data_IF_659404208588
#
_entry.id   IF_659404208588
#
_cell.length_a   1.000
_cell.length_b   1.000
_cell.length_c   1.000
_cell.angle_alpha   90.00
_cell.angle_beta   90.00
_cell.angle_gamma   90.00
#
_symmetry.space_group_name_H-M   'P 1'
#
loop_
_entity.id
_entity.type
_entity.pdbx_description
1 polymer ?
#
# COMPACT_ATOMS: atom_id res chain seq x y z
N UNK A 1 32.41 3.40 -9.46
CA UNK A 1 32.27 3.67 -10.63
C UNK A 1 31.71 4.94 -11.14
N UNK A 2 32.57 5.62 -11.98
CA UNK A 2 32.11 7.18 -12.34
C UNK A 2 31.23 7.17 -13.25
N UNK A 3 29.88 7.63 -12.67
CA UNK A 3 29.31 7.72 -14.24
C UNK A 3 29.68 9.47 -14.87
N UNK A 4 30.23 9.15 -16.03
CA UNK A 4 30.64 9.85 -17.06
C UNK A 4 29.44 10.94 -17.53
N UNK A 5 29.76 11.75 -17.25
CA UNK A 5 28.89 12.99 -17.60
C UNK A 5 29.26 13.29 -18.95
N UNK A 6 28.30 12.35 -19.80
CA UNK A 6 28.16 13.21 -21.40
C UNK A 6 27.85 14.35 -21.63
N UNK A 7 28.40 15.29 -21.38
CA UNK A 7 28.09 16.42 -21.83
C UNK A 7 27.58 16.21 -23.77
N UNK A 8 26.36 16.05 -23.64
CA UNK A 8 25.67 16.42 -25.33
C UNK A 8 25.47 17.34 -25.63
N UNK A 9 26.02 18.14 -26.19
CA UNK A 9 25.41 19.00 -27.08
C UNK A 9 24.32 18.82 -27.94
N UNK A 10 23.10 20.36 -27.63
CA UNK A 10 22.16 20.32 -28.03
C UNK A 10 21.59 21.35 -28.91
N UNK A 11 21.41 20.84 -30.19
CA UNK A 11 20.70 21.89 -31.27
C UNK A 11 19.42 22.37 -30.49
N UNK A 12 18.96 23.71 -30.67
CA UNK A 12 18.08 24.01 -30.04
C UNK A 12 16.62 23.37 -29.93
N UNK A 13 16.17 23.36 -29.26
CA UNK A 13 14.59 22.62 -28.68
C UNK A 13 14.56 22.79 -27.38
N UNK A 14 13.39 21.57 -26.79
CA UNK A 14 13.44 21.38 -25.04
C UNK A 14 14.03 20.44 -24.78
N UNK A 15 14.69 20.14 -23.68
CA UNK A 15 15.52 19.19 -23.32
C UNK A 15 14.79 18.06 -22.85
N UNK A 16 15.73 16.85 -23.22
CA UNK A 16 15.35 16.10 -23.03
C UNK A 16 15.21 15.46 -21.33
N UNK A 17 14.33 14.95 -20.80
CA UNK A 17 14.14 14.64 -19.34
C UNK A 17 14.76 13.13 -19.21
N UNK A 18 15.99 13.41 -18.18
CA UNK A 18 16.64 12.72 -17.29
C UNK A 18 16.13 11.45 -17.46
N UNK A 19 15.12 11.39 -16.65
CA UNK A 19 14.53 10.16 -16.40
C UNK A 19 13.51 10.27 -17.27
N UNK A 20 13.46 8.91 -18.39
CA UNK A 20 12.07 8.80 -19.62
C UNK A 20 10.92 7.56 -19.04
N UNK A 21 9.87 7.55 -19.15
CA UNK A 21 9.34 6.70 -18.66
C UNK A 21 8.48 5.63 -19.87
N UNK A 22 8.98 4.73 -20.07
CA UNK A 22 9.26 4.20 -20.92
C UNK A 22 7.96 2.50 -21.10
N UNK A 23 8.01 1.90 -19.98
CA UNK A 23 6.54 0.89 -20.30
C UNK A 23 4.87 2.11 -19.87
N UNK A 24 4.20 1.68 -20.73
CA UNK A 24 3.12 2.33 -21.02
C UNK A 24 2.44 1.02 -20.99
N UNK A 25 0.99 0.91 -19.72
CA UNK A 25 0.49 0.01 -19.97
C UNK A 25 -1.16 0.45 -19.49
N UNK A 26 -2.25 -0.34 -20.42
CA UNK A 26 -3.45 -0.01 -20.12
C UNK A 26 -4.18 -0.42 -19.32
N UNK A 27 -4.80 0.19 -18.96
CA UNK A 27 -5.86 -0.61 -17.71
C UNK A 27 -7.67 0.06 -18.48
N UNK A 28 -8.41 -0.89 -18.20
CA UNK A 28 -9.84 -0.74 -18.68
C UNK A 28 -10.35 -0.87 -17.46
N UNK A 29 -11.83 0.70 -17.26
CA UNK A 29 -12.44 0.74 -16.38
C UNK A 29 -13.86 0.62 -17.02
N UNK A 30 -14.89 0.22 -16.25
CA UNK A 30 -16.31 0.23 -16.22
C UNK A 30 -16.46 2.27 -16.44
N UNK A 31 -17.62 2.46 -16.77
CA UNK A 31 -17.95 3.81 -16.90
C UNK A 31 -17.82 4.38 -15.58
N UNK A 32 -18.19 3.53 -14.17
CA UNK A 32 -18.65 4.10 -13.00
C UNK A 32 -17.30 4.03 -12.61
N UNK A 33 -16.58 2.93 -12.62
CA UNK A 33 -14.87 3.08 -11.79
C UNK A 33 -14.01 4.77 -12.48
N UNK A 34 -14.37 4.73 -13.92
CA UNK A 34 -13.77 5.83 -14.00
C UNK A 34 -14.39 6.72 -13.74
N UNK A 35 -15.53 7.45 -13.35
CA UNK A 35 -16.06 8.28 -12.90
C UNK A 35 -15.63 8.86 -11.40
N UNK A 36 -15.26 7.94 -10.49
CA UNK A 36 -14.68 7.54 -9.20
C UNK A 36 -13.24 8.46 -9.16
N UNK A 37 -12.80 7.46 -10.29
CA UNK A 37 -11.44 7.74 -10.76
C UNK A 37 -11.00 9.14 -10.78
N UNK A 38 -11.91 9.87 -11.64
CA UNK A 38 -11.85 10.71 -12.58
C UNK A 38 -12.30 12.01 -11.54
N UNK A 39 -12.92 11.85 -10.20
CA UNK A 39 -13.27 13.06 -9.15
C UNK A 39 -12.50 13.14 -8.21
N UNK A 40 -11.59 11.60 -7.80
CA UNK A 40 -10.44 11.59 -6.88
C UNK A 40 -9.31 12.43 -7.20
N UNK A 41 -9.38 12.13 -8.62
CA UNK A 41 -8.33 13.07 -9.87
C UNK A 41 -8.32 14.62 -9.39
N UNK A 42 -9.82 14.70 -9.88
CA UNK A 42 -9.93 16.12 -9.96
C UNK A 42 -9.66 16.99 -8.52
N UNK A 43 -10.05 16.00 -7.21
CA UNK A 43 -9.91 16.54 -5.88
C UNK A 43 -8.56 16.78 -5.37
N UNK A 44 -7.41 16.50 -6.32
CA UNK A 44 -5.94 16.65 -5.87
C UNK A 44 -5.34 17.16 -6.59
N UNK A 45 -6.10 18.14 -7.60
CA UNK A 45 -5.63 18.27 -8.71
C UNK A 45 -4.68 18.23 -10.04
N UNK A 46 -4.89 16.70 -10.06
CA UNK A 46 -4.34 16.03 -10.66
C UNK A 46 -4.84 15.44 -12.06
N UNK A 47 -4.04 14.85 -12.85
CA UNK A 47 -4.53 14.17 -14.06
C UNK A 47 -4.65 12.96 -13.73
N UNK A 48 -5.91 12.36 -14.42
CA UNK A 48 -6.09 10.68 -13.78
C UNK A 48 -5.17 9.78 -14.05
N UNK A 49 -4.27 9.86 -15.13
CA UNK A 49 -2.76 8.95 -15.23
C UNK A 49 -2.27 8.84 -14.00
N UNK A 50 -1.66 10.35 -13.88
CA UNK A 50 -0.73 10.77 -12.44
C UNK A 50 -1.09 10.43 -11.31
N UNK A 51 -2.62 10.37 -11.07
CA UNK A 51 -3.06 10.43 -10.15
C UNK A 51 -3.29 8.47 -9.91
N UNK A 52 -3.46 7.71 -10.74
CA UNK A 52 -3.58 6.55 -10.92
C UNK A 52 -2.08 5.59 -10.20
N UNK A 53 -1.32 6.56 -11.03
CA UNK A 53 0.46 6.32 -11.19
C UNK A 53 0.75 6.51 -9.77
N UNK A 54 0.39 7.38 -9.26
CA UNK A 54 0.65 7.53 -7.86
C UNK A 54 0.57 6.90 -6.87
N UNK A 55 -0.86 6.75 -7.17
CA UNK A 55 -1.78 5.80 -5.92
C UNK A 55 -1.51 4.30 -6.29
N UNK A 56 -0.60 3.89 -7.27
CA UNK A 56 -0.46 2.50 -7.93
C UNK A 56 0.97 2.61 -7.11
N UNK A 57 1.61 3.58 -7.31
CA UNK A 57 3.27 3.49 -6.61
C UNK A 57 3.16 3.57 -4.88
N UNK A 58 2.14 4.84 -4.52
CA UNK A 58 2.63 4.97 -2.98
C UNK A 58 1.10 4.28 -2.28
N UNK A 59 0.20 3.62 -3.27
CA UNK A 59 -0.80 3.13 -2.57
C UNK A 59 -0.22 1.80 -1.88
N UNK A 60 -0.62 1.50 -0.32
CA UNK A 60 -0.07 0.73 0.45
C UNK A 60 -1.59 -0.57 0.35
N UNK A 61 -1.19 -1.52 -0.30
CA UNK A 61 -2.27 -2.54 -0.34
C UNK A 61 -2.26 -3.79 0.81
N UNK A 62 -2.74 -3.23 2.01
CA UNK A 62 -3.69 -4.04 2.74
C UNK A 62 -3.34 -5.56 2.62
N UNK A 63 -2.05 -6.09 2.55
CA UNK A 63 -2.21 -8.19 2.47
C UNK A 63 -3.31 -8.81 3.35
N UNK A 64 -3.83 -9.69 3.27
CA UNK A 64 -4.27 -10.12 3.93
C UNK A 64 -3.17 -10.86 5.38
N UNK A 65 -3.37 -11.40 6.25
CA UNK A 65 -2.44 -11.51 7.17
C UNK A 65 -1.57 -12.71 6.68
N UNK A 66 -0.46 -12.67 6.93
CA UNK A 66 0.29 -14.22 6.00
C UNK A 66 -0.46 -15.00 6.96
N UNK A 67 -0.32 -16.44 6.62
CA UNK A 67 -0.17 -17.69 7.24
C UNK A 67 0.27 -17.80 8.51
N UNK A 68 1.85 -17.35 8.42
CA UNK A 68 2.57 -17.19 10.22
C UNK A 68 2.18 -15.89 10.81
N UNK A 69 1.55 -14.77 10.43
CA UNK A 69 0.40 -13.96 11.43
C UNK A 69 -0.64 -14.26 11.90
N UNK A 70 -1.64 -15.41 10.67
CA UNK A 70 -2.52 -16.06 11.83
C UNK A 70 -1.90 -16.99 12.59
N UNK A 71 -1.29 -17.28 12.32
CA UNK A 71 -0.61 -18.94 13.41
C UNK A 71 -0.54 -17.77 14.80
N UNK A 72 0.49 -16.89 14.53
CA UNK A 72 0.56 -15.81 15.81
C UNK A 72 -0.52 -15.66 16.23
N UNK A 73 -1.56 -14.93 15.67
CA UNK A 73 -2.75 -14.27 16.15
C UNK A 73 -3.59 -15.44 17.16
N UNK A 74 -4.11 -16.97 16.56
CA UNK A 74 -4.37 -17.93 16.95
C UNK A 74 -3.68 -18.43 18.54
N UNK A 75 -2.39 -18.59 18.26
CA UNK A 75 -1.83 -18.75 19.68
C UNK A 75 -2.06 -17.51 20.42
N UNK A 76 -1.79 -16.37 20.44
CA UNK A 76 -2.33 -15.04 21.36
C UNK A 76 -3.84 -15.26 21.90
N UNK A 77 -4.56 -15.26 20.82
CA UNK A 77 -6.60 -15.41 21.38
C UNK A 77 -6.03 -17.01 21.86
N UNK A 78 -5.42 -18.32 21.98
CA UNK A 78 -5.24 -19.65 23.00
C UNK A 78 -4.85 -19.10 24.32
N UNK A 79 -3.70 -18.03 24.21
CA UNK A 79 -2.99 -17.94 25.41
C UNK A 79 -4.23 -17.39 26.53
N UNK A 80 -4.28 -16.07 25.74
CA UNK A 80 -5.66 -15.17 25.94
C UNK A 80 -7.19 -15.99 27.26
N UNK A 81 -7.19 -16.74 26.12
CA UNK A 81 -8.72 -18.11 26.47
C UNK A 81 -7.95 -18.62 27.79
N UNK A 82 -6.98 -19.19 27.83
CA UNK A 82 -5.92 -20.00 28.75
C UNK A 82 -5.79 -19.15 30.45
N UNK A 83 -5.85 -18.01 30.25
CA UNK A 83 -5.62 -16.88 31.11
C UNK A 83 -7.08 -16.49 31.65
N UNK A 84 -8.12 -16.22 30.67
CA UNK A 84 -9.06 -16.16 31.13
C UNK A 84 -10.01 -17.30 31.74
N UNK A 85 -9.76 -18.20 31.91
CA UNK A 85 -10.21 -19.80 32.43
C UNK A 85 -9.79 -19.83 33.73
N UNK A 86 -8.01 -19.39 33.83
CA UNK A 86 -7.55 -19.66 35.42
C UNK A 86 -8.08 -18.26 35.94
N UNK A 87 -7.63 -16.91 35.62
CA UNK A 87 -8.73 -16.11 36.37
C UNK A 87 -10.38 -15.96 37.13
N UNK A 88 -10.93 -16.32 35.88
CA UNK A 88 -12.29 -17.19 36.65
C UNK A 88 -12.73 -18.21 37.13
N UNK A 89 -11.04 -19.44 37.47
CA UNK A 89 -11.48 -20.51 38.26
C UNK A 89 -10.73 -19.67 39.21
N UNK A 90 -10.03 -19.08 39.43
CA UNK A 90 -9.60 -18.93 40.72
C UNK A 90 -10.22 -17.83 41.49
N UNK A 91 -10.98 -16.98 40.51
CA UNK A 91 -12.33 -16.12 41.45
C UNK A 91 -13.10 -17.11 41.90
N UNK A 92 -13.50 -17.69 41.22
CA UNK A 92 -14.87 -19.03 41.88
C UNK A 92 -14.03 -19.48 43.24
N UNK A 93 -12.74 -20.34 43.00
CA UNK A 93 -12.27 -20.71 44.29
C UNK A 93 -11.80 -20.15 45.36
N UNK A 94 -12.13 -18.77 45.46
CA UNK A 94 -12.16 -17.77 46.39
C UNK A 94 -10.51 -17.44 46.82
N UNK A 95 -9.73 -17.30 45.92
CA UNK A 95 -8.29 -17.06 45.39
C UNK A 95 -8.10 -16.02 44.78
N UNK A 96 -9.13 -15.14 44.78
CA UNK A 96 -8.89 -13.45 44.10
C UNK A 96 -10.24 -13.15 44.75
N UNK A 97 -9.47 -11.80 45.20
CA UNK A 97 -11.05 -11.03 45.97
C UNK A 97 -11.00 -9.98 45.08
#
# INVERSE_FOLDING_TARGET
MIIEERHVKHTGGRLRKAVRKEVVKGIRFTKAEYFIIKQKASKTGTNVCNYIRQVSIHGKIISQLSEDERNYVRQLTGMANNLNQLTKKAHQEGCLV
#
